data_IF_793174726882
#
_entry.id   IF_793174726882
#
_cell.length_a   1.000
_cell.length_b   1.000
_cell.length_c   1.000
_cell.angle_alpha   90.00
_cell.angle_beta   90.00
_cell.angle_gamma   90.00
#
_symmetry.space_group_name_H-M   'P 1'
#
loop_
_entity.id
_entity.type
_entity.pdbx_description
1 polymer ?
#
# COMPACT_ATOMS: atom_id res chain seq x y z
N UNK A 1 -3.07 1.20 6.77
CA UNK A 1 -2.43 2.04 6.54
C UNK A 1 -1.90 3.04 7.92
N UNK A 2 -2.46 3.72 7.81
CA UNK A 2 -2.07 5.40 9.17
C UNK A 2 -2.28 3.89 10.23
N UNK A 3 -2.62 3.16 11.00
CA UNK A 3 -1.88 2.11 12.26
C UNK A 3 -0.93 0.85 12.05
N UNK A 4 -0.77 0.75 10.77
CA UNK A 4 0.91 0.78 10.94
C UNK A 4 2.15 1.36 10.49
N UNK A 5 1.59 2.43 10.35
CA UNK A 5 3.04 3.46 10.75
C UNK A 5 3.00 4.30 11.42
N UNK A 6 1.62 4.72 12.37
CA UNK A 6 1.56 5.17 13.84
C UNK A 6 0.56 4.54 14.44
N UNK A 7 1.49 4.62 15.99
CA UNK A 7 0.74 3.70 17.03
C UNK A 7 -0.55 4.57 17.92
N UNK A 8 -1.17 5.40 17.01
CA UNK A 8 -2.36 6.06 17.17
C UNK A 8 -3.26 7.12 16.06
N UNK A 9 -4.57 7.39 15.94
CA UNK A 9 -5.20 7.40 15.06
C UNK A 9 -5.05 8.97 14.98
N UNK A 10 -4.68 9.66 13.65
CA UNK A 10 -4.33 10.96 13.50
C UNK A 10 -5.58 11.15 12.91
N UNK A 11 -6.41 11.01 12.48
CA UNK A 11 -7.96 11.41 11.68
C UNK A 11 -8.52 12.82 12.70
N UNK A 12 -8.33 14.02 12.82
CA UNK A 12 -9.18 14.96 13.36
C UNK A 12 -10.44 14.31 13.67
N UNK A 13 -11.21 14.89 14.42
CA UNK A 13 -12.31 14.78 15.29
C UNK A 13 -13.07 15.27 14.38
N UNK A 14 -13.35 15.76 13.31
CA UNK A 14 -14.33 16.38 12.47
C UNK A 14 -14.04 15.32 11.48
N UNK A 15 -14.87 14.41 10.65
CA UNK A 15 -14.62 13.70 10.13
C UNK A 15 -15.30 14.15 8.51
N UNK A 16 -15.53 15.45 8.29
CA UNK A 16 -16.64 15.30 7.34
C UNK A 16 -15.92 15.93 6.10
N UNK A 17 -16.27 15.20 4.72
CA UNK A 17 -15.32 15.19 3.69
C UNK A 17 -14.38 14.11 3.64
N UNK A 18 -14.27 13.40 4.71
CA UNK A 18 -13.64 11.95 4.32
C UNK A 18 -14.11 11.02 3.48
N UNK A 19 -13.57 10.33 2.69
CA UNK A 19 -14.20 9.36 1.55
C UNK A 19 -13.64 7.99 2.40
N UNK A 20 -14.81 7.19 2.37
CA UNK A 20 -15.24 6.04 2.75
C UNK A 20 -14.46 5.04 1.33
N UNK A 21 -13.38 3.89 2.14
CA UNK A 21 -13.01 2.79 1.20
C UNK A 21 -13.23 1.70 2.20
N UNK A 22 -13.56 1.03 0.87
CA UNK A 22 -14.02 -0.57 0.95
C UNK A 22 -12.84 -1.45 1.01
N UNK A 23 -12.95 -3.15 1.24
CA UNK A 23 -12.09 -3.79 0.88
C UNK A 23 -12.16 -4.33 -0.66
N UNK A 24 -10.64 -4.43 -0.94
CA UNK A 24 -10.44 -4.17 -2.07
C UNK A 24 -9.72 -3.76 -3.11
N UNK A 25 -10.46 -1.89 -2.56
CA UNK A 25 -9.96 -0.74 -3.24
C UNK A 25 -8.59 -0.96 -3.04
N UNK A 26 -8.66 0.44 -4.18
CA UNK A 26 -6.96 0.92 -3.90
C UNK A 26 -7.00 2.36 -3.76
N UNK A 27 -6.22 2.96 -2.84
CA UNK A 27 -5.96 3.92 -2.18
C UNK A 27 -4.60 4.25 -2.63
N UNK A 28 -4.54 6.25 -3.44
CA UNK A 28 -3.47 6.49 -4.12
C UNK A 28 -3.50 7.74 -3.32
N UNK A 29 -2.33 8.66 -2.76
CA UNK A 29 -1.95 9.88 -2.80
C UNK A 29 -1.13 10.92 -4.08
N UNK A 30 -2.12 11.63 -4.84
CA UNK A 30 -1.51 12.25 -5.56
C UNK A 30 -0.48 13.07 -5.54
N UNK A 31 -0.03 13.49 -4.54
CA UNK A 31 1.25 13.46 -3.77
C UNK A 31 2.03 12.64 -3.30
N UNK A 32 3.44 12.69 -3.75
CA UNK A 32 4.03 11.98 -3.74
C UNK A 32 3.95 10.21 -4.39
N UNK A 33 2.91 10.22 -5.48
CA UNK A 33 2.43 8.68 -5.69
C UNK A 33 3.69 7.97 -6.20
N UNK A 34 4.97 8.84 -6.73
CA UNK A 34 6.07 8.37 -7.48
C UNK A 34 7.15 7.38 -5.92
N UNK A 35 6.47 7.65 -4.87
CA UNK A 35 7.72 6.92 -4.00
C UNK A 35 6.94 5.73 -3.11
N UNK A 36 5.44 5.55 -3.86
CA UNK A 36 4.50 4.23 -3.52
C UNK A 36 3.66 4.60 -2.46
N UNK A 37 3.49 5.86 -2.68
CA UNK A 37 1.83 6.40 -1.83
C UNK A 37 0.92 5.92 -2.35
N UNK A 38 0.59 4.42 -2.89
CA UNK A 38 -0.17 3.82 -3.28
C UNK A 38 -0.40 2.44 -2.57
N UNK A 39 -1.93 2.13 -2.12
CA UNK A 39 -1.89 0.82 -1.17
C UNK A 39 -3.46 0.16 -1.79
N UNK A 40 -3.50 -0.76 -1.51
CA UNK A 40 -4.27 -1.82 -1.54
C UNK A 40 -4.93 -2.30 -0.42
N UNK A 41 -6.42 -1.98 -0.30
CA UNK A 41 -7.21 -2.80 0.98
C UNK A 41 -7.30 -4.09 0.90
N UNK A 42 -6.29 -4.90 1.33
CA UNK A 42 -6.72 -6.01 1.96
C UNK A 42 -7.21 -6.43 3.34
N UNK A 43 -6.95 -5.35 4.19
CA UNK A 43 -7.48 -5.46 5.61
C UNK A 43 -9.27 -5.07 6.31
N UNK A 44 -9.08 -4.02 5.60
CA UNK A 44 -10.70 -3.61 6.16
C UNK A 44 -11.65 -3.26 5.55
N UNK A 45 -12.88 -3.87 6.36
CA UNK A 45 -14.17 -3.92 5.68
C UNK A 45 -14.70 -2.50 4.95
N UNK A 46 -14.42 -1.68 5.89
CA UNK A 46 -14.45 -0.08 5.71
C UNK A 46 -13.86 0.32 6.83
N UNK A 47 -12.69 1.88 5.95
CA UNK A 47 -12.04 2.87 6.38
C UNK A 47 -12.57 3.79 5.75
N UNK A 48 -11.63 4.93 6.14
CA UNK A 48 -11.77 6.12 5.58
C UNK A 48 -10.41 7.19 5.36
N UNK A 49 -10.42 7.79 4.41
CA UNK A 49 -8.98 8.18 3.73
C UNK A 49 -9.38 9.58 3.25
N UNK A 50 -8.58 10.44 4.23
CA UNK A 50 -8.34 11.63 3.62
C UNK A 50 -9.17 12.07 1.75
N UNK A 51 -10.10 13.29 2.00
CA UNK A 51 -10.67 13.37 1.25
C UNK A 51 -9.66 13.96 -0.35
N UNK A 52 -8.52 14.22 -0.29
CA UNK A 52 -7.32 14.23 -1.36
C UNK A 52 -6.70 13.25 -1.77
N UNK A 53 -6.90 11.97 -1.28
CA UNK A 53 -7.22 10.74 -1.97
C UNK A 53 -7.58 10.39 -3.33
N UNK A 54 -7.27 9.69 -4.18
CA UNK A 54 -8.26 8.79 -4.59
C UNK A 54 -8.44 7.68 -4.57
N UNK A 55 -9.33 6.95 -5.19
CA UNK A 55 -9.81 5.94 -4.68
C UNK A 55 -10.33 4.94 -6.21
N UNK A 56 -9.47 3.75 -6.23
CA UNK A 56 -10.22 3.19 -7.42
C UNK A 56 -10.48 1.30 -7.15
N UNK A 57 -10.90 0.65 -7.84
CA UNK A 57 -11.61 -0.54 -7.34
C UNK A 57 -10.97 -1.33 -8.88
N UNK A 58 -10.33 -2.33 -8.54
CA UNK A 58 -9.41 -3.30 -9.23
C UNK A 58 -10.99 -4.44 -10.30
N UNK A 59 -10.91 -4.08 -11.63
CA UNK A 59 -12.12 -4.84 -12.40
C UNK A 59 -11.75 -6.50 -12.23
N UNK A 60 -12.80 -6.99 -12.30
CA UNK A 60 -13.33 -8.28 -12.21
C UNK A 60 -12.05 -9.43 -13.09
N UNK A 61 -12.06 -8.68 -14.32
CA UNK A 61 -11.57 -9.31 -15.24
C UNK A 61 -9.65 -9.37 -14.33
N UNK A 62 -9.05 -8.65 -13.64
CA UNK A 62 -7.99 -8.91 -13.03
C UNK A 62 -7.92 -9.52 -12.11
N UNK A 63 -6.85 -10.73 -11.56
CA UNK A 63 -6.77 -11.02 -9.84
C UNK A 63 -5.78 -9.66 -9.20
N UNK A 64 -6.77 -9.75 -8.14
CA UNK A 64 -6.51 -8.34 -7.03
C UNK A 64 -4.82 -8.52 -6.67
N UNK A 65 -4.60 -9.47 -6.41
CA UNK A 65 -3.67 -9.95 -5.65
C UNK A 65 -2.14 -9.24 -6.62
N UNK A 66 -2.43 -10.30 -8.06
CA UNK A 66 -1.31 -9.87 -8.86
C UNK A 66 -1.55 -8.30 -8.72
N UNK A 67 -2.39 -7.82 -9.25
CA UNK A 67 -2.57 -6.15 -9.34
C UNK A 67 -2.23 -5.36 -7.85
N UNK A 68 -2.54 -5.70 -6.98
CA UNK A 68 -2.47 -5.02 -5.91
C UNK A 68 -0.24 -5.36 -5.69
N UNK A 69 0.67 -6.32 -5.99
CA UNK A 69 2.19 -6.66 -6.05
C UNK A 69 2.56 -5.43 -7.44
N UNK A 70 1.82 -5.58 -8.40
CA UNK A 70 2.51 -4.53 -9.62
C UNK A 70 2.58 -3.17 -9.26
N UNK A 71 1.66 -2.84 -8.52
CA UNK A 71 1.25 -1.23 -8.58
C UNK A 71 2.67 -0.83 -7.74
N UNK A 72 3.03 -1.44 -6.67
CA UNK A 72 4.82 -1.04 -5.85
C UNK A 72 5.76 -1.43 -6.74
N UNK A 73 5.92 -2.20 -7.73
CA UNK A 73 6.77 -2.60 -8.52
C UNK A 73 7.78 -1.11 -9.02
N UNK A 74 9.45 -1.54 -9.38
CA UNK A 74 9.96 -0.10 -9.46
C UNK A 74 9.60 0.46 -10.82
N UNK A 75 9.26 -0.37 -11.82
CA UNK A 75 8.50 0.05 -13.03
C UNK A 75 7.27 1.09 -12.99
N UNK A 76 6.19 0.19 -12.00
CA UNK A 76 4.98 1.41 -11.76
C UNK A 76 5.47 2.68 -10.74
N UNK A 77 6.54 2.87 -10.05
CA UNK A 77 7.06 4.01 -9.57
C UNK A 77 7.77 4.94 -10.36
N UNK A 78 8.56 4.23 -11.47
CA UNK A 78 8.99 5.03 -12.14
C UNK A 78 8.05 5.50 -13.44
N UNK A 79 6.85 4.56 -13.83
CA UNK A 79 5.70 5.08 -14.66
C UNK A 79 5.25 6.48 -13.82
N UNK A 80 4.96 6.26 -12.44
CA UNK A 80 3.97 7.07 -11.71
C UNK A 80 5.11 8.65 -11.50
N UNK A 81 6.76 8.45 -11.58
CA UNK A 81 6.77 9.64 -11.88
C UNK A 81 7.05 10.35 -13.26
N UNK A 82 7.46 9.94 -14.04
CA UNK A 82 7.17 10.36 -15.52
C UNK A 82 5.59 11.15 -15.52
N UNK A 83 4.67 11.04 -14.67
CA UNK A 83 3.52 11.16 -15.00
C UNK A 83 3.13 12.57 -13.86
N UNK A 84 4.49 12.51 -13.13
CA UNK A 84 4.29 13.89 -12.13
C UNK A 84 4.80 14.55 -12.41
N UNK A 85 4.26 16.19 -12.21
CA UNK A 85 4.78 17.54 -12.26
C UNK A 85 5.90 17.86 -10.90
N UNK A 86 7.09 18.40 -10.99
CA UNK A 86 7.38 18.99 -9.96
C UNK A 86 6.75 20.22 -9.20
N UNK A 87 6.30 19.65 -8.17
CA UNK A 87 5.91 20.71 -7.05
C UNK A 87 6.90 22.35 -6.28
N UNK A 88 6.49 22.73 -5.57
CA UNK A 88 7.34 23.85 -5.10
C UNK A 88 8.39 23.44 -4.32
N UNK A 89 8.41 21.74 -4.24
CA UNK A 89 9.82 21.27 -3.61
C UNK A 89 10.28 20.22 -4.31
N UNK A 90 11.32 19.86 -4.06
CA UNK A 90 12.41 19.24 -5.32
C UNK A 90 11.85 17.67 -4.90
N UNK A 91 11.48 17.17 -3.86
CA UNK A 91 10.46 16.41 -3.52
C UNK A 91 9.46 16.15 -3.60
N UNK A 92 8.72 17.04 -3.40
CA UNK A 92 7.12 16.90 -4.12
C UNK A 92 6.69 17.27 -5.56
N UNK A 93 6.31 16.01 -5.87
CA UNK A 93 5.70 15.80 -6.73
C UNK A 93 3.84 15.68 -7.15
N UNK A 94 3.44 16.67 -7.54
CA UNK A 94 1.86 16.22 -7.67
C UNK A 94 1.65 15.44 -8.79
N UNK A 95 0.80 14.02 -9.23
CA UNK A 95 0.07 13.31 -10.14
C UNK A 95 -0.91 14.44 -11.00
N UNK A 96 -0.16 14.56 -12.59
CA UNK A 96 -1.04 14.51 -13.31
C UNK A 96 -1.74 13.25 -13.22
N UNK A 97 -3.47 13.43 -13.38
CA UNK A 97 -4.31 12.46 -13.22
C UNK A 97 -4.75 12.35 -14.64
N UNK A 98 -4.51 13.30 -15.96
CA UNK A 98 -4.86 13.10 -16.91
C UNK A 98 -3.84 12.02 -17.40
N UNK A 99 -2.16 12.29 -17.37
CA UNK A 99 -1.71 11.39 -17.93
C UNK A 99 -1.74 10.18 -17.26
N UNK A 100 -2.07 9.86 -15.90
CA UNK A 100 -1.95 9.14 -15.19
C UNK A 100 -3.12 7.98 -15.54
N UNK A 101 -4.15 8.03 -16.02
CA UNK A 101 -5.04 7.42 -16.79
C UNK A 101 -4.48 6.84 -17.66
N UNK A 102 -3.70 7.71 -18.89
CA UNK A 102 -3.39 7.31 -20.04
C UNK A 102 -2.45 6.20 -20.20
N UNK A 103 -1.83 5.94 -18.59
CA UNK A 103 -0.75 4.91 -18.49
C UNK A 103 -0.93 3.42 -18.73
N UNK A 104 0.04 2.87 -19.71
CA UNK A 104 -0.62 1.71 -20.62
C UNK A 104 0.07 0.45 -19.47
N UNK A 105 -0.21 -0.75 -18.82
CA UNK A 105 0.85 -1.78 -18.54
C UNK A 105 0.55 -3.03 -19.26
N UNK A 106 1.94 -3.49 -19.46
CA UNK A 106 1.54 -5.01 -19.89
C UNK A 106 1.31 -5.61 -18.93
N UNK A 107 -0.11 -6.50 -18.74
CA UNK A 107 -0.55 -7.69 -18.02
C UNK A 107 -0.66 -9.00 -18.89
N UNK A 108 -0.23 -9.72 -18.05
CA UNK A 108 -0.33 -11.11 -18.81
C UNK A 108 -1.37 -12.21 -18.71
N UNK A 109 -1.90 -13.11 -19.29
CA UNK A 109 -2.93 -13.67 -19.01
C UNK A 109 -3.84 -14.09 -17.16
N UNK A 110 -5.12 -13.80 -17.26
CA UNK A 110 -5.44 -14.23 -16.37
C UNK A 110 -4.96 -15.13 -15.15
N UNK A 111 -4.85 -16.32 -16.09
CA UNK A 111 -4.20 -17.37 -15.04
C UNK A 111 -3.04 -17.38 -14.70
N UNK A 112 -2.02 -16.78 -15.74
CA UNK A 112 -0.39 -16.42 -15.08
C UNK A 112 -0.88 -15.26 -13.84
N UNK A 113 -1.71 -14.16 -13.81
CA UNK A 113 -1.76 -13.10 -12.61
C UNK A 113 -2.17 -14.32 -11.81
N UNK A 114 -3.45 -15.20 -11.25
CA UNK A 114 -3.37 -16.25 -10.19
C UNK A 114 -2.14 -16.35 -9.72
N UNK A 115 -1.24 -17.23 -10.70
CA UNK A 115 -0.05 -18.00 -10.31
C UNK A 115 0.86 -16.59 -9.31
N UNK A 116 1.25 -15.69 -10.36
CA UNK A 116 1.80 -14.60 -9.48
C UNK A 116 0.82 -14.55 -8.36
N UNK A 117 0.17 -13.82 -8.50
CA UNK A 117 -0.66 -13.21 -7.43
C UNK A 117 -0.81 -14.54 -5.80
N UNK A 118 -0.53 -15.84 -6.41
CA UNK A 118 -0.86 -16.92 -4.99
C UNK A 118 0.72 -17.39 -5.05
N UNK A 119 1.74 -16.66 -5.21
CA UNK A 119 2.79 -17.05 -5.23
C UNK A 119 3.49 -15.70 -4.22
N UNK A 120 3.16 -14.33 -4.47
CA UNK A 120 2.98 -13.49 -3.95
C UNK A 120 2.54 -13.04 -2.52
N UNK A 121 1.48 -13.51 -2.41
CA UNK A 121 0.59 -13.87 -1.58
C UNK A 121 1.18 -15.17 0.09
N UNK A 122 1.43 -15.85 -0.08
CA UNK A 122 2.50 -16.92 0.02
C UNK A 122 3.68 -16.11 0.53
N UNK A 123 4.41 -15.19 -0.79
CA UNK A 123 5.55 -14.75 0.36
C UNK A 123 5.66 -13.28 1.20
N UNK A 124 4.72 -13.08 0.87
CA UNK A 124 4.17 -12.05 2.28
C UNK A 124 3.61 -12.22 3.41
N UNK A 125 3.27 -13.74 3.35
CA UNK A 125 2.72 -14.62 4.36
C UNK A 125 4.07 -15.20 5.16
N UNK A 126 4.75 -15.97 4.46
CA UNK A 126 6.11 -16.04 5.12
C UNK A 126 6.84 -14.44 5.84
N UNK A 127 6.86 -13.94 5.15
CA UNK A 127 7.61 -12.22 5.32
C UNK A 127 6.98 -12.06 6.81
N UNK A 128 5.38 -11.79 6.68
CA UNK A 128 4.53 -11.57 7.86
C UNK A 128 5.09 -12.66 9.10
N UNK A 129 4.79 -14.11 9.39
CA UNK A 129 5.29 -14.75 10.33
C UNK A 129 7.16 -14.74 10.40
N UNK A 130 8.18 -14.95 9.66
CA UNK A 130 9.14 -14.73 10.18
C UNK A 130 9.25 -13.64 11.13
N UNK A 131 8.67 -11.86 10.48
CA UNK A 131 9.13 -10.84 11.59
C UNK A 131 8.06 -11.04 13.11
N UNK A 132 6.83 -11.69 12.59
CA UNK A 132 6.78 -11.79 14.34
C UNK A 132 7.22 -12.43 15.23
N UNK A 133 7.63 -13.80 14.35
CA UNK A 133 8.95 -14.81 15.14
C UNK A 133 9.89 -13.81 15.47
N UNK A 134 10.36 -13.38 14.71
CA UNK A 134 11.87 -12.10 14.89
C UNK A 134 11.31 -11.19 16.18
N UNK A 135 10.16 -10.70 16.22
CA UNK A 135 9.69 -9.24 17.61
C UNK A 135 9.49 -10.56 19.00
N UNK A 136 8.85 -11.93 18.50
CA UNK A 136 8.63 -12.24 20.02
C UNK A 136 10.33 -13.10 20.58
N UNK A 137 10.86 -13.34 19.96
CA UNK A 137 12.89 -13.55 20.33
C UNK A 137 13.21 -12.79 20.85
N UNK A 138 13.01 -11.53 20.04
CA UNK A 138 13.28 -9.98 20.69
C UNK A 138 12.67 -9.50 21.64
N UNK A 139 11.60 -9.88 22.36
CA UNK A 139 10.94 -9.53 23.77
C UNK A 139 11.19 -11.19 24.40
N UNK A 140 11.35 -12.41 24.48
CA UNK A 140 11.79 -13.20 24.94
C UNK A 140 13.42 -13.02 25.48
N UNK A 141 14.19 -12.48 24.87
CA UNK A 141 15.39 -12.47 24.98
C UNK A 141 15.59 -11.35 26.19
N UNK A 142 14.91 -10.16 26.34
CA UNK A 142 14.83 -8.89 26.61
C UNK A 142 14.11 -10.05 28.35
N UNK A 143 13.05 -10.37 28.32
CA UNK A 143 12.36 -10.85 29.50
C UNK A 143 13.37 -11.59 29.93
N UNK A 144 14.77 -12.40 29.17
CA UNK A 144 15.39 -13.55 29.89
C UNK A 144 16.77 -12.50 30.38
N UNK A 145 16.88 -11.82 30.07
CA UNK A 145 18.26 -10.73 30.54
C UNK A 145 17.70 -10.02 31.42
N UNK A 146 16.32 -9.61 31.68
CA UNK A 146 16.00 -9.04 33.25
C UNK A 146 15.71 -9.73 34.32
N UNK A 147 15.50 -11.14 34.14
CA UNK A 147 16.00 -12.26 35.32
C UNK A 147 16.62 -12.49 35.57
N UNK A 148 17.97 -12.53 34.40
CA UNK A 148 19.51 -12.82 34.66
C UNK A 148 20.66 -11.26 35.96
N UNK A 149 19.66 -10.34 35.54
CA UNK A 149 20.54 -9.14 36.14
C UNK A 149 19.45 -8.04 37.10
N UNK A 150 18.92 -8.87 38.16
CA UNK A 150 18.09 -8.09 38.55
C UNK A 150 18.98 -8.61 40.72
#
# INVERSE_FOLDING_TARGET
MQREYFSKDIASENNAGYKVIRLHDVVLSPQNLWMGNINYNDHFEVGIVSPSYKIFTIAEKYDKTFIASMLKTQRSLYNYMLVSEQGASIVRRNLNMEAFEQLVFKIPPYEKQCEIGRTMSTLRTRLAIANATRIAYGQQKQWLLRQMFI
#
